data_IF_347606997928
#
_entry.id   IF_347606997928
#
_cell.length_a   1.000
_cell.length_b   1.000
_cell.length_c   1.000
_cell.angle_alpha   90.00
_cell.angle_beta   90.00
_cell.angle_gamma   90.00
#
_symmetry.space_group_name_H-M   'P 1'
#
loop_
_entity.id
_entity.type
_entity.pdbx_description
1 polymer ?
#
# COMPACT_ATOMS: atom_id res chain seq x y z
N UNK A 1 0.37 23.18 5.25
CA UNK A 1 0.13 22.06 4.10
C UNK A 1 1.29 21.33 4.11
N UNK A 2 1.23 20.00 4.00
CA UNK A 2 2.94 19.16 3.68
C UNK A 2 2.81 19.66 2.04
N UNK A 3 4.17 19.67 1.59
CA UNK A 3 4.34 19.70 0.05
C UNK A 3 4.19 18.00 -0.03
N UNK A 4 3.14 18.00 -1.20
CA UNK A 4 2.62 16.77 -1.68
C UNK A 4 2.19 16.74 -3.03
N UNK A 5 3.19 16.20 -4.23
CA UNK A 5 2.82 16.37 -5.75
C UNK A 5 1.42 15.95 -6.05
N UNK A 6 0.49 17.16 -6.90
CA UNK A 6 -0.75 16.66 -7.26
C UNK A 6 -1.01 14.96 -7.88
N UNK A 7 -2.00 14.82 -7.90
CA UNK A 7 -2.29 12.88 -8.22
C UNK A 7 -1.70 12.51 -10.20
N UNK A 8 -2.38 13.84 -10.32
CA UNK A 8 -1.90 13.61 -12.09
C UNK A 8 -0.54 13.51 -12.18
N UNK A 9 0.52 14.12 -11.61
CA UNK A 9 1.87 14.11 -11.64
C UNK A 9 2.41 13.24 -10.78
N UNK A 10 1.96 12.69 -9.64
CA UNK A 10 2.58 11.05 -9.23
C UNK A 10 1.96 10.16 -10.15
N UNK A 11 0.93 9.86 -10.38
CA UNK A 11 0.21 8.90 -11.31
C UNK A 11 1.39 8.87 -13.09
N UNK A 12 1.41 9.88 -13.44
CA UNK A 12 2.58 10.25 -14.50
C UNK A 12 3.59 9.55 -14.34
N UNK A 13 4.24 9.71 -13.09
CA UNK A 13 5.55 9.38 -12.63
C UNK A 13 5.71 8.00 -12.29
N UNK A 14 4.43 7.30 -11.44
CA UNK A 14 4.15 5.97 -11.86
C UNK A 14 4.24 5.14 -12.83
N UNK A 15 3.34 5.67 -14.05
CA UNK A 15 3.81 5.29 -15.27
C UNK A 15 5.14 5.27 -15.99
N UNK A 16 5.63 5.98 -15.93
CA UNK A 16 6.98 6.35 -16.01
C UNK A 16 7.77 4.98 -16.00
N UNK A 17 7.82 4.64 -14.88
CA UNK A 17 8.43 3.37 -14.23
C UNK A 17 7.91 1.88 -14.16
N UNK A 18 6.46 1.95 -13.68
CA UNK A 18 5.67 0.87 -13.76
C UNK A 18 5.11 1.23 -15.12
N UNK A 19 5.33 -0.32 -15.75
CA UNK A 19 4.13 -0.92 -16.86
C UNK A 19 3.06 -1.98 -16.92
N UNK A 20 4.14 -2.76 -15.66
CA UNK A 20 3.02 -3.84 -15.41
C UNK A 20 1.64 -3.77 -15.25
N UNK A 21 0.31 -4.16 -15.26
CA UNK A 21 -1.31 -4.05 -15.20
C UNK A 21 -1.16 -4.06 -13.38
N UNK A 22 -0.36 -5.40 -12.93
CA UNK A 22 -0.40 -5.30 -11.96
C UNK A 22 0.54 -4.64 -10.62
N UNK A 23 1.52 -4.19 -10.95
CA UNK A 23 1.91 -3.20 -10.20
C UNK A 23 0.92 -1.65 -10.34
N UNK A 24 0.43 -1.81 -11.30
CA UNK A 24 0.00 0.11 -11.60
C UNK A 24 -1.60 -0.52 -10.66
N UNK A 25 -1.73 -2.00 -10.58
CA UNK A 25 -3.37 -2.04 -9.85
C UNK A 25 -2.99 -2.12 -8.03
N UNK A 26 -1.75 -2.70 -7.67
CA UNK A 26 -1.56 -2.28 -6.38
C UNK A 26 -1.21 -1.29 -5.94
N UNK A 27 -0.25 -0.32 -6.76
CA UNK A 27 -0.37 0.75 -6.08
C UNK A 27 -1.36 1.97 -6.56
N UNK A 28 -2.54 1.69 -6.83
CA UNK A 28 -3.75 2.37 -6.96
C UNK A 28 -4.36 1.90 -5.78
N UNK A 29 -4.61 0.44 -5.64
CA UNK A 29 -5.16 -0.11 -4.42
C UNK A 29 -4.74 0.39 -3.29
N UNK A 30 -2.97 0.34 -2.92
CA UNK A 30 -3.16 0.87 -1.68
C UNK A 30 -2.79 2.71 -1.66
N UNK A 31 -3.28 3.15 -2.52
CA UNK A 31 -3.59 4.78 -2.59
C UNK A 31 -5.24 4.95 -2.00
N UNK A 32 -6.03 3.91 -2.52
CA UNK A 32 -7.28 3.60 -1.87
C UNK A 32 -7.25 3.72 -0.69
N UNK A 33 -6.67 2.73 0.12
CA UNK A 33 -6.40 2.01 1.15
C UNK A 33 -5.59 3.04 2.16
N UNK A 34 -4.85 3.78 1.81
CA UNK A 34 -4.30 4.96 2.95
C UNK A 34 -5.05 6.25 2.83
N UNK A 35 -5.67 6.46 2.14
CA UNK A 35 -6.80 7.62 1.81
C UNK A 35 -8.18 6.79 2.99
N UNK A 36 -8.73 5.55 2.37
CA UNK A 36 -9.52 5.42 3.99
C UNK A 36 -8.75 5.35 5.20
N UNK A 37 -7.69 4.91 5.48
CA UNK A 37 -6.92 4.81 6.70
C UNK A 37 -6.67 6.19 7.23
N UNK A 38 -6.65 7.19 6.84
CA UNK A 38 -6.50 8.79 6.53
C UNK A 38 -7.73 9.34 7.42
N UNK A 39 -9.08 8.59 6.97
CA UNK A 39 -10.30 9.07 7.08
C UNK A 39 -10.51 7.95 8.48
N UNK A 40 -10.89 7.32 8.48
CA UNK A 40 -10.70 5.85 9.61
C UNK A 40 -10.24 6.41 10.83
N UNK A 41 -9.04 7.20 10.73
CA UNK A 41 -7.95 7.65 12.10
C UNK A 41 -8.14 8.83 12.69
N UNK A 42 -8.93 9.84 11.53
CA UNK A 42 -9.47 11.09 11.94
C UNK A 42 -8.34 11.88 11.27
N UNK A 43 -7.70 11.80 10.29
CA UNK A 43 -6.36 12.40 9.55
C UNK A 43 -7.25 12.61 8.07
N UNK A 44 -8.28 13.31 8.09
CA UNK A 44 -9.11 13.14 6.63
C UNK A 44 -8.73 14.52 6.00
N UNK A 45 -8.55 15.60 6.63
CA UNK A 45 -7.08 16.40 5.94
C UNK A 45 -6.22 16.33 4.95
N UNK A 46 -5.27 15.43 5.84
CA UNK A 46 -4.11 14.45 4.84
C UNK A 46 -4.28 13.60 4.24
N UNK A 47 -5.67 13.02 3.69
CA UNK A 47 -5.77 11.90 3.13
C UNK A 47 -5.40 11.99 1.82
N UNK A 48 -5.02 13.23 1.32
CA UNK A 48 -4.57 13.33 -0.17
C UNK A 48 -2.83 12.82 -0.01
N UNK A 49 -2.02 13.28 0.99
CA UNK A 49 -1.30 13.09 1.28
C UNK A 49 -0.56 11.05 1.37
N UNK A 50 -1.78 10.89 2.55
CA UNK A 50 -1.53 9.29 2.54
C UNK A 50 -1.74 8.71 1.51
N UNK A 51 -2.47 9.32 0.54
CA UNK A 51 -2.91 8.29 -0.51
C UNK A 51 -2.04 8.28 -1.71
N UNK A 52 -1.33 9.91 -2.12
CA UNK A 52 -0.40 10.33 -3.22
C UNK A 52 1.09 9.05 -2.36
N UNK A 53 1.28 9.34 -1.03
CA UNK A 53 2.38 8.45 -0.69
C UNK A 53 1.99 7.02 -0.94
N UNK A 54 0.68 6.58 -0.68
CA UNK A 54 0.43 5.08 -1.05
C UNK A 54 0.76 4.73 -2.66
N UNK A 55 0.01 5.93 -3.41
CA UNK A 55 0.54 5.63 -4.93
C UNK A 55 1.62 5.31 -5.48
N UNK A 56 2.45 6.23 -4.85
CA UNK A 56 4.28 6.24 -5.22
C UNK A 56 4.88 5.31 -4.16
N UNK A 57 4.32 3.97 -3.57
CA UNK A 57 5.47 3.86 -2.30
C UNK A 57 6.25 2.30 -3.09
N UNK A 58 5.88 1.97 -4.39
CA UNK A 58 6.57 1.28 -5.27
C UNK A 58 7.07 1.46 -6.28
N UNK A 59 7.41 2.55 -6.55
CA UNK A 59 7.68 3.63 -7.61
C UNK A 59 8.85 2.90 -8.55
N UNK A 60 9.97 2.67 -7.78
CA UNK A 60 11.40 2.11 -8.51
C UNK A 60 11.35 0.63 -8.30
N UNK A 61 10.03 0.17 -7.64
CA UNK A 61 10.03 -1.71 -7.88
C UNK A 61 10.36 -2.79 -8.97
N UNK A 62 9.44 -2.12 -10.20
CA UNK A 62 9.40 -2.73 -11.72
C UNK A 62 11.18 -2.77 -12.32
N UNK A 63 11.75 -1.43 -12.21
CA UNK A 63 12.63 -1.10 -12.59
C UNK A 63 14.18 -1.85 -11.96
N UNK A 64 14.11 -1.24 -10.68
CA UNK A 64 15.31 -1.47 -9.37
C UNK A 64 14.73 -2.62 -8.67
N UNK A 65 14.26 -3.50 -8.57
CA UNK A 65 13.70 -4.33 -7.33
C UNK A 65 15.01 -4.66 -6.85
N UNK A 66 15.98 -4.80 -7.23
CA UNK A 66 17.79 -5.04 -6.17
C UNK A 66 17.90 -3.90 -5.41
N UNK A 67 17.49 -2.50 -6.04
CA UNK A 67 17.52 -1.66 -5.40
C UNK A 67 16.02 -0.64 -4.40
N UNK A 68 15.11 -1.68 -4.68
CA UNK A 68 13.93 -1.46 -4.20
C UNK A 68 14.37 -0.21 -2.92
N UNK A 69 13.57 0.73 -2.66
CA UNK A 69 13.60 1.84 -1.61
C UNK A 69 14.51 2.95 -1.42
N UNK A 70 15.73 2.18 -1.89
CA UNK A 70 17.13 3.22 -2.54
C UNK A 70 17.23 3.86 -3.66
N UNK A 71 16.52 4.10 -4.90
CA UNK A 71 16.15 4.40 -6.00
C UNK A 71 15.29 5.35 -5.83
N UNK A 72 14.08 5.17 -4.91
CA UNK A 72 12.75 5.75 -4.82
C UNK A 72 13.27 7.60 -4.59
N UNK A 73 13.98 7.64 -3.82
CA UNK A 73 14.66 9.00 -3.39
C UNK A 73 14.75 10.13 -4.85
N UNK A 74 15.49 9.31 -5.58
CA UNK A 74 16.33 10.04 -6.87
C UNK A 74 14.80 10.21 -7.71
N UNK A 75 13.89 9.00 -7.93
CA UNK A 75 12.50 9.56 -8.74
C UNK A 75 11.80 10.05 -8.30
N UNK A 76 11.60 10.69 -6.81
CA UNK A 76 10.39 11.10 -5.94
C UNK A 76 11.03 12.60 -6.68
N UNK A 77 12.15 12.93 -6.37
CA UNK A 77 12.66 14.14 -6.84
C UNK A 77 12.14 15.01 -7.86
N UNK A 78 11.86 13.98 -9.04
CA UNK A 78 12.03 14.75 -10.22
C UNK A 78 10.56 15.72 -10.09
N UNK A 79 9.77 15.32 -9.29
CA UNK A 79 8.44 15.79 -9.09
C UNK A 79 8.39 16.87 -7.84
N UNK A 80 9.35 16.81 -7.56
CA UNK A 80 9.45 17.92 -6.08
C UNK A 80 9.08 17.80 -5.01
N UNK A 81 9.01 16.04 -4.46
CA UNK A 81 8.28 15.46 -3.65
C UNK A 81 9.30 15.98 -2.45
N UNK A 82 8.95 16.15 -1.28
CA UNK A 82 9.58 16.76 0.08
C UNK A 82 10.49 15.23 0.89
N UNK A 83 11.45 15.84 1.29
CA UNK A 83 12.14 14.71 2.65
C UNK A 83 10.86 13.74 3.32
N UNK A 84 9.98 14.70 3.69
CA UNK A 84 9.13 13.87 4.65
C UNK A 84 8.32 13.13 3.46
N UNK A 85 8.34 13.70 2.48
CA UNK A 85 7.39 12.17 1.71
C UNK A 85 8.59 11.30 1.53
N UNK A 86 9.80 11.62 0.89
CA UNK A 86 10.40 10.71 0.76
C UNK A 86 10.54 9.59 1.77
N UNK A 87 10.57 9.98 2.77
CA UNK A 87 11.09 9.26 4.26
C UNK A 87 9.84 8.00 4.03
N UNK A 88 8.47 8.62 3.77
CA UNK A 88 7.34 8.08 4.29
C UNK A 88 7.41 6.78 3.38
N UNK A 89 7.80 7.17 2.07
CA UNK A 89 7.71 6.24 0.78
C UNK A 89 9.21 5.17 1.04
N UNK A 90 9.64 5.17 1.82
CA UNK A 90 10.95 4.57 2.17
C UNK A 90 10.63 3.59 3.25
N UNK A 91 9.95 4.43 4.38
CA UNK A 91 10.21 3.54 5.60
C UNK A 91 8.84 2.16 5.41
N UNK A 92 8.18 2.13 4.09
CA UNK A 92 7.34 0.88 3.98
C UNK A 92 8.46 -0.49 4.20
N UNK A 93 9.37 -0.28 3.31
CA UNK A 93 10.37 -1.08 3.08
C UNK A 93 11.56 -1.39 4.21
N UNK A 94 11.13 -0.81 5.69
CA UNK A 94 11.82 -1.04 6.52
C UNK A 94 12.19 -2.18 7.21
N UNK A 95 13.44 -3.11 7.73
CA UNK A 95 13.66 -3.83 7.92
C UNK A 95 14.43 -5.60 6.48
N UNK A 96 13.49 -4.67 5.48
CA UNK A 96 13.57 -5.75 3.99
C UNK A 96 14.41 -5.07 3.00
N UNK A 97 14.62 -4.01 2.93
CA UNK A 97 15.17 -2.96 1.54
C UNK A 97 15.48 -1.82 2.21
N UNK A 98 15.17 -1.16 3.42
CA UNK A 98 14.73 0.25 3.85
C UNK A 98 15.45 -0.01 4.75
N UNK A 99 16.61 0.97 5.78
CA UNK A 99 16.80 1.21 6.77
C UNK A 99 15.65 2.38 7.33
N UNK A 100 15.21 2.99 6.73
CA UNK A 100 14.32 4.09 7.15
C UNK A 100 12.49 3.63 7.87
N UNK A 101 13.49 3.61 9.56
CA UNK A 101 11.93 3.48 10.14
C UNK A 101 10.52 3.79 10.17
N UNK A 102 9.60 3.51 10.61
CA UNK A 102 8.25 4.03 10.16
C UNK A 102 7.93 4.62 12.02
N UNK A 103 7.81 6.03 11.69
CA UNK A 103 7.63 6.52 13.00
C UNK A 103 6.37 7.00 12.86
N UNK A 104 6.12 8.06 11.85
CA UNK A 104 4.57 8.60 11.91
C UNK A 104 3.45 7.72 11.89
N UNK A 105 2.24 7.96 12.44
CA UNK A 105 1.08 6.83 12.11
C UNK A 105 0.74 6.14 10.43
N UNK A 106 0.67 7.42 9.73
CA UNK A 106 0.64 7.29 8.52
C UNK A 106 1.98 6.26 8.39
N UNK A 107 3.30 6.24 8.46
CA UNK A 107 4.20 5.30 7.60
C UNK A 107 3.80 3.93 8.25
N UNK A 108 3.52 4.13 9.91
CA UNK A 108 2.96 2.61 10.55
C UNK A 108 2.01 2.10 9.82
N UNK A 109 1.02 2.60 9.49
CA UNK A 109 -0.25 2.05 8.47
C UNK A 109 0.44 1.64 7.12
N UNK A 110 1.02 2.36 6.35
CA UNK A 110 1.75 1.50 5.02
C UNK A 110 2.61 0.34 4.96
N UNK A 111 3.54 0.61 6.07
CA UNK A 111 4.22 -0.55 6.42
C UNK A 111 3.35 -1.93 6.52
N UNK A 112 2.19 -1.57 7.70
CA UNK A 112 1.37 -2.82 8.19
C UNK A 112 0.26 -3.39 7.11
N UNK A 113 -0.06 -2.08 5.85
CA UNK A 113 -0.99 -2.64 5.43
C UNK A 113 -0.81 -3.13 3.48
N UNK A 114 0.87 -2.32 3.24
CA UNK A 114 0.77 -3.04 1.56
C UNK A 114 1.32 -4.54 1.57
N UNK A 115 1.90 -5.07 2.51
CA UNK A 115 1.97 -6.40 2.52
C UNK A 115 0.49 -7.22 2.24
N UNK A 116 -0.23 -6.50 3.31
CA UNK A 116 -1.51 -7.52 3.50
C UNK A 116 -2.40 -7.05 2.17
N UNK A 117 -2.34 -5.98 1.28
CA UNK A 117 -3.13 -5.49 0.22
C UNK A 117 -2.83 -6.81 -0.42
N UNK A 118 -1.47 -7.05 -0.59
CA UNK A 118 -1.12 -8.03 -2.04
C UNK A 118 -1.73 -9.97 -1.03
N UNK A 119 -1.94 -9.79 0.03
CA UNK A 119 -2.35 -11.30 0.04
C UNK A 119 -4.10 -10.96 0.14
N UNK A 120 -4.68 -9.84 0.30
CA UNK A 120 -6.02 -9.96 -0.04
C UNK A 120 -6.34 -10.07 -1.20
N UNK A 121 -5.72 -9.20 -1.81
CA UNK A 121 -6.05 -8.88 -3.69
C UNK A 121 -5.56 -10.29 -3.79
N UNK A 122 -4.73 -11.54 -3.41
CA UNK A 122 -4.49 -12.78 -3.96
C UNK A 122 -5.82 -13.47 -3.44
N UNK A 123 -6.03 -13.12 -2.66
CA UNK A 123 -7.36 -14.24 -1.64
C UNK A 123 -8.82 -13.94 -2.80
N UNK A 124 -8.45 -12.67 -2.58
CA UNK A 124 -9.58 -12.10 -3.90
C UNK A 124 -9.80 -12.49 -5.25
N UNK A 125 -8.72 -12.72 -6.33
CA UNK A 125 -8.44 -13.66 -6.99
C UNK A 125 -8.99 -14.80 -7.03
N UNK A 126 -8.83 -15.37 -6.47
CA UNK A 126 -8.94 -16.85 -5.84
C UNK A 126 -11.22 -17.41 -5.45
N UNK A 127 -11.49 -16.25 -4.83
CA UNK A 127 -12.81 -16.06 -4.60
C UNK A 127 -14.12 -16.23 -6.29
N UNK A 128 -15.07 -16.98 -6.33
CA UNK A 128 -15.86 -17.06 -7.18
C UNK A 128 -16.49 -15.97 -7.81
N UNK A 129 -16.47 -15.18 -7.10
CA UNK A 129 -16.75 -13.14 -7.13
C UNK A 129 -15.62 -12.26 -7.94
N UNK A 130 -14.22 -12.87 -7.22
CA UNK A 130 -13.15 -12.32 -7.98
C UNK A 130 -12.94 -11.08 -7.26
N UNK A 131 -13.47 -10.84 -6.05
CA UNK A 131 -13.69 -9.14 -5.50
C UNK A 131 -13.24 -9.69 -3.72
N UNK A 132 -12.72 -8.90 -3.31
CA UNK A 132 -13.11 -8.64 -1.55
C UNK A 132 -14.17 -8.08 -0.85
N UNK A 133 -15.41 -7.73 -1.61
CA UNK A 133 -16.77 -7.24 -1.24
C UNK A 133 -17.19 -8.62 -0.14
N UNK A 134 -17.13 -9.47 -0.81
CA UNK A 134 -17.82 -10.50 0.11
C UNK A 134 -16.62 -11.37 0.97
N UNK A 135 -15.65 -10.87 1.41
CA UNK A 135 -14.17 -11.36 1.81
C UNK A 135 -14.96 -11.55 3.36
N UNK A 136 -14.69 -12.86 4.03
CA UNK A 136 -14.99 -12.68 5.69
C UNK A 136 -13.44 -12.66 6.30
N UNK A 137 -13.47 -11.93 7.38
CA UNK A 137 -12.47 -12.16 8.04
C UNK A 137 -12.10 -13.25 8.28
N UNK A 138 -12.67 -14.51 8.75
CA UNK A 138 -12.44 -15.75 9.20
C UNK A 138 -11.78 -16.38 7.72
N UNK A 139 -12.49 -15.79 6.79
CA UNK A 139 -11.46 -16.82 5.49
C UNK A 139 -10.06 -16.18 5.02
N UNK A 140 -10.03 -14.98 5.32
CA UNK A 140 -8.38 -14.28 5.59
C UNK A 140 -7.76 -15.14 5.88
N UNK A 141 -7.87 -15.06 7.64
CA UNK A 141 -7.43 -15.67 8.56
C UNK A 141 -6.82 -17.39 8.31
N UNK A 142 -7.72 -18.28 7.32
CA UNK A 142 -7.24 -19.47 6.70
C UNK A 142 -5.98 -18.86 6.13
N UNK A 143 -5.84 -17.87 4.68
CA UNK A 143 -5.33 -17.89 3.96
C UNK A 143 -3.67 -17.42 4.51
N UNK A 144 -4.25 -16.38 5.55
CA UNK A 144 -2.89 -15.55 6.19
C UNK A 144 -2.04 -17.14 7.18
N UNK A 145 -2.50 -18.14 7.48
CA UNK A 145 -1.92 -18.96 8.18
C UNK A 145 -1.38 -19.97 7.36
N UNK A 146 -1.97 -19.82 6.18
CA UNK A 146 -1.33 -21.40 4.81
C UNK A 146 -0.23 -20.20 4.43
N UNK A 147 1.07 -20.37 4.89
CA UNK A 147 2.28 -20.04 4.35
C UNK A 147 2.80 -20.19 3.34
N UNK A 148 2.14 -21.42 2.09
CA UNK A 148 2.76 -21.57 0.72
C UNK A 148 1.69 -20.70 0.17
N UNK A 149 0.47 -19.92 0.51
CA UNK A 149 -0.28 -18.94 0.10
C UNK A 149 0.10 -17.32 -0.09
N UNK A 150 0.43 -16.81 -1.00
CA UNK A 150 0.77 -15.82 -1.66
C UNK A 150 1.99 -15.40 -0.81
N UNK A 151 3.02 -16.88 -1.19
CA UNK A 151 4.32 -16.44 -0.27
C UNK A 151 5.14 -15.51 -0.80
N UNK A 152 4.84 -14.25 -1.11
CA UNK A 152 5.75 -13.33 -1.16
C UNK A 152 5.09 -12.33 -0.51
N UNK A 153 4.32 -12.39 -0.05
CA UNK A 153 3.47 -11.56 1.09
C UNK A 153 3.81 -11.92 2.77
N UNK A 154 5.17 -10.82 3.72
CA UNK A 154 5.70 -11.31 4.76
C UNK A 154 4.83 -10.83 5.54
N UNK A 155 4.33 -12.55 6.33
CA UNK A 155 3.11 -12.32 7.46
C UNK A 155 4.05 -11.41 8.64
N UNK A 156 5.53 -12.03 8.76
CA UNK A 156 6.01 -11.36 9.95
C UNK A 156 6.21 -9.80 9.47
N UNK A 157 5.98 -9.09 8.74
CA UNK A 157 6.31 -7.67 8.73
C UNK A 157 4.43 -7.13 8.74
N UNK A 158 3.93 -7.80 8.21
CA UNK A 158 1.79 -7.84 8.93
C UNK A 158 1.74 -7.85 9.96
N UNK A 159 2.44 -8.39 10.72
CA UNK A 159 2.67 -8.65 12.60
C UNK A 159 2.95 -7.99 13.08
N UNK A 160 4.27 -7.57 13.09
CA UNK A 160 4.71 -5.92 13.21
C UNK A 160 4.58 -4.74 13.48
N UNK A 161 3.86 -4.71 12.04
CA UNK A 161 2.71 -3.66 11.86
C UNK A 161 1.95 -3.36 12.15
N UNK A 162 1.25 -4.44 12.84
CA UNK A 162 -0.23 -4.37 14.15
C UNK A 162 0.38 -4.26 15.14
N UNK A 163 1.99 -4.62 15.28
CA UNK A 163 2.34 -4.10 16.60
C UNK A 163 2.47 -2.68 17.31
N UNK A 164 3.39 -2.29 15.94
CA UNK A 164 3.77 -0.67 15.72
C UNK A 164 2.52 -0.05 15.70
N UNK A 165 1.40 -0.28 15.22
CA UNK A 165 0.17 0.44 15.30
C UNK A 165 -0.65 0.01 16.66
N UNK A 166 0.04 -0.80 17.92
CA UNK A 166 -0.66 -1.10 18.81
C UNK A 166 -2.33 -1.79 18.37
N UNK A 167 -2.20 -2.35 17.31
CA UNK A 167 -3.55 -3.19 17.00
C UNK A 167 -3.24 -4.47 17.20
N UNK A 168 -4.96 -5.70 17.40
CA UNK A 168 -4.43 -6.75 17.13
C UNK A 168 -4.53 -6.86 15.86
N UNK A 169 -4.10 -8.45 15.02
CA UNK A 169 -3.66 -9.15 13.95
C UNK A 169 -5.25 -9.04 13.38
N UNK A 170 -6.20 -9.41 14.27
CA UNK A 170 -7.69 -8.88 13.79
C UNK A 170 -7.85 -8.14 13.63
N UNK A 171 -7.66 -6.92 13.88
CA UNK A 171 -8.18 -5.67 13.79
C UNK A 171 -7.37 -5.27 12.48
N UNK A 172 -6.33 -5.16 12.13
CA UNK A 172 -5.49 -5.03 11.27
C UNK A 172 -6.27 -5.68 9.87
N UNK A 173 -6.58 -6.96 9.88
CA UNK A 173 -6.64 -7.76 8.59
C UNK A 173 -8.53 -7.13 8.20
N UNK A 174 -9.01 -6.58 9.73
CA UNK A 174 -10.23 -6.46 9.79
C UNK A 174 -10.35 -5.03 8.78
N UNK A 175 -10.05 -4.09 9.34
CA UNK A 175 -9.70 -2.74 8.83
C UNK A 175 -9.03 -2.73 7.30
N UNK A 176 -7.95 -3.07 6.73
CA UNK A 176 -7.71 -3.68 6.02
C UNK A 176 -8.36 -4.12 4.44
N UNK A 177 -9.80 -5.08 4.82
CA UNK A 177 -10.46 -5.48 3.95
C UNK A 177 -11.15 -4.47 3.79
N UNK A 178 -11.90 -3.61 4.74
CA UNK A 178 -13.07 -2.72 4.59
C UNK A 178 -12.15 -1.38 3.78
N UNK A 179 -10.68 -1.64 4.18
CA UNK A 179 -10.23 -0.50 3.25
C UNK A 179 -10.35 -0.39 1.56
N UNK A 180 -10.19 -1.76 1.31
CA UNK A 180 -10.20 -2.29 0.15
C UNK A 180 -11.45 -2.47 -0.43
N UNK A 181 -12.50 -2.84 0.24
CA UNK A 181 -13.84 -2.58 -0.21
C UNK A 181 -14.10 -1.47 -0.87
N UNK A 182 -13.64 0.15 -0.18
CA UNK A 182 -13.86 0.64 -0.12
C UNK A 182 -13.36 1.81 -1.33
N UNK A 183 -11.99 0.86 -1.88
CA UNK A 183 -11.25 1.69 -2.90
C UNK A 183 -11.67 0.09 -4.30
N UNK A 184 -12.30 -1.01 -4.21
CA UNK A 184 -12.18 -1.62 -5.44
C UNK A 184 -12.64 -1.29 -6.79
N UNK A 185 -13.80 -0.76 -6.54
CA UNK A 185 -14.51 -0.24 -8.22
C UNK A 185 -13.90 0.67 -8.80
N UNK A 186 -13.08 2.15 -7.62
CA UNK A 186 -12.94 3.17 -8.59
C UNK A 186 -11.28 3.12 -8.84
N UNK A 187 -10.66 1.21 -8.22
CA UNK A 187 -9.37 0.68 -8.79
C UNK A 187 -9.89 0.38 -10.07
N UNK A 188 -10.69 -0.65 -9.90
CA UNK A 188 -11.18 -1.54 -11.39
C UNK A 188 -11.47 -0.42 -11.90
N UNK A 189 -12.14 0.63 -12.28
CA UNK A 189 -12.12 1.63 -13.08
C UNK A 189 -11.28 2.45 -13.69
N UNK A 190 -10.06 2.67 -12.98
CA UNK A 190 -8.96 3.47 -13.22
C UNK A 190 -8.33 2.34 -13.91
N UNK A 191 -8.24 1.26 -13.54
CA UNK A 191 -7.61 0.11 -14.54
C UNK A 191 -8.10 0.25 -15.72
N UNK A 192 -9.32 -0.18 -15.97
CA UNK A 192 -10.15 0.19 -17.36
C UNK A 192 -9.80 1.12 -18.44
N UNK A 193 -9.33 2.03 -17.52
CA UNK A 193 -9.07 3.69 -18.38
C UNK A 193 -7.77 3.44 -18.79
N UNK A 194 -6.96 2.67 -18.22
CA UNK A 194 -5.31 2.62 -18.91
C UNK A 194 -4.95 2.03 -20.00
#
# INVERSE_FOLDING_TARGET
>A
MRACPDRSSALALLKKYNAEPFHIQHALTVEGVMRWYAAELGHADEADFWATVGLLHDVDFEKWPEEHCKKAPELLAEIGCSDEFIHAVCSHGYGLCSDVEPTAEMEKVLFAADELTGLIGAAARMRPSKSCQDMELSSLKKKFKDKKFAAGCSRDVIREGAERLGWTLDELLEKTILAMRSCEDSVNEAMAAL
#
